data_IF_042294281745
#
_entry.id   IF_042294281745
#
_cell.length_a   1.000
_cell.length_b   1.000
_cell.length_c   1.000
_cell.angle_alpha   90.00
_cell.angle_beta   90.00
_cell.angle_gamma   90.00
#
_symmetry.space_group_name_H-M   'P 1'
#
loop_
_entity.id
_entity.type
_entity.pdbx_description
1 polymer ?
#
# COMPACT_ATOMS: atom_id res chain seq x y z
N UNK A 1 -55.58 51.91 -5.99
CA UNK A 1 -54.50 52.76 -6.85
C UNK A 1 -53.52 52.69 -5.65
N UNK A 2 -52.30 52.50 -5.42
CA UNK A 2 -51.76 53.01 -4.25
C UNK A 2 -50.45 51.51 -4.19
N UNK A 3 -49.41 51.03 -4.33
CA UNK A 3 -48.04 50.64 -3.65
C UNK A 3 -47.95 49.80 -2.54
N UNK A 4 -47.89 48.77 -2.68
CA UNK A 4 -46.68 47.98 -2.01
C UNK A 4 -46.43 46.48 -2.32
N UNK A 5 -46.20 46.27 -3.71
CA UNK A 5 -45.70 44.99 -3.64
C UNK A 5 -43.96 45.44 -3.50
N UNK A 6 -43.57 43.65 -3.31
CA UNK A 6 -42.02 43.23 -2.96
C UNK A 6 -41.83 43.19 -1.17
N UNK A 7 -42.15 42.60 -0.82
CA UNK A 7 -41.35 42.15 0.63
C UNK A 7 -41.72 40.23 0.92
N UNK A 8 -41.67 40.00 0.35
CA UNK A 8 -42.27 38.13 0.26
C UNK A 8 -41.68 36.90 -0.65
N UNK A 9 -40.65 37.32 -0.53
CA UNK A 9 -40.20 36.28 -1.61
C UNK A 9 -38.43 36.22 -1.35
N UNK A 10 -38.22 36.62 0.00
CA UNK A 10 -36.70 36.27 0.59
C UNK A 10 -36.63 35.45 1.82
N UNK A 11 -37.65 34.50 2.08
CA UNK A 11 -37.31 33.56 2.59
C UNK A 11 -37.03 32.17 2.85
N UNK A 12 -36.27 31.97 1.96
CA UNK A 12 -35.69 31.27 1.32
C UNK A 12 -34.08 30.74 0.88
N UNK A 13 -33.10 31.31 2.01
CA UNK A 13 -31.62 31.35 1.98
C UNK A 13 -31.25 32.38 2.72
N UNK A 14 -31.16 31.45 3.81
CA UNK A 14 -30.07 31.45 5.21
C UNK A 14 -30.82 30.50 5.89
N UNK A 15 -30.69 29.28 5.54
CA UNK A 15 -29.65 28.14 6.33
C UNK A 15 -28.52 28.08 6.23
N UNK A 16 -27.88 28.58 6.99
CA UNK A 16 -26.47 28.34 6.98
C UNK A 16 -26.46 26.99 7.42
N UNK A 17 -26.42 26.38 7.39
CA UNK A 17 -25.54 24.47 7.63
C UNK A 17 -24.66 25.06 8.25
N UNK A 18 -24.65 25.36 9.53
CA UNK A 18 -23.04 25.24 10.25
C UNK A 18 -22.70 23.57 10.24
N UNK A 19 -22.20 23.34 9.15
CA UNK A 19 -21.07 22.39 9.44
C UNK A 19 -20.29 22.73 10.31
N UNK A 20 -20.01 22.14 11.15
CA UNK A 20 -18.98 22.37 12.09
C UNK A 20 -18.08 21.54 11.86
N UNK A 21 -17.36 21.66 10.61
CA UNK A 21 -16.04 20.45 10.56
C UNK A 21 -15.31 19.94 12.19
N UNK A 22 -15.65 19.30 12.31
CA UNK A 22 -14.91 19.08 13.86
C UNK A 22 -14.22 18.20 13.16
N UNK A 23 -12.91 19.42 13.22
CA UNK A 23 -10.91 19.30 13.31
C UNK A 23 -11.22 18.03 13.91
N UNK A 24 -10.65 17.20 13.36
CA UNK A 24 -10.13 15.97 13.75
C UNK A 24 -8.63 16.15 14.14
N UNK A 25 -8.31 16.73 15.18
CA UNK A 25 -7.02 16.96 15.86
C UNK A 25 -6.27 15.69 15.91
N UNK A 26 -6.06 14.98 15.29
CA UNK A 26 -4.48 13.88 15.27
C UNK A 26 -3.62 15.20 15.65
N UNK A 27 -3.46 15.38 17.30
CA UNK A 27 -2.56 15.96 18.23
C UNK A 27 -2.86 14.90 19.19
N UNK A 28 -1.73 13.95 18.99
CA UNK A 28 -1.06 13.05 19.92
C UNK A 28 -0.08 14.48 20.41
N UNK A 29 -0.55 14.89 21.67
CA UNK A 29 0.22 16.10 22.31
C UNK A 29 1.45 15.28 22.51
N UNK A 30 2.74 15.55 22.12
CA UNK A 30 4.14 15.54 22.02
C UNK A 30 4.14 17.00 22.90
N UNK A 31 4.93 16.76 24.60
CA UNK A 31 5.66 17.79 25.84
C UNK A 31 6.55 18.80 25.07
N UNK A 32 7.03 18.16 23.77
CA UNK A 32 8.14 18.49 22.68
C UNK A 32 7.80 19.91 22.11
N UNK A 33 6.48 20.09 21.93
CA UNK A 33 6.13 21.41 21.42
C UNK A 33 5.54 22.41 21.96
N UNK A 34 6.62 23.53 21.97
CA UNK A 34 6.56 24.23 22.67
C UNK A 34 5.52 25.71 22.41
N UNK A 35 5.55 25.48 20.69
CA UNK A 35 4.86 26.76 19.86
C UNK A 35 4.06 26.33 18.93
N UNK A 36 2.69 25.99 18.66
CA UNK A 36 2.76 26.42 17.29
C UNK A 36 2.33 27.78 16.52
N UNK A 37 3.24 27.49 15.47
CA UNK A 37 3.62 29.05 14.84
C UNK A 37 2.25 29.24 13.84
N UNK A 38 1.52 28.00 13.14
CA UNK A 38 0.74 28.17 12.28
C UNK A 38 0.44 26.58 11.79
N UNK A 39 -1.02 27.00 11.50
CA UNK A 39 -1.68 25.35 10.89
C UNK A 39 -3.17 25.64 9.86
N UNK A 40 -1.95 25.07 8.17
CA UNK A 40 -2.93 24.87 7.12
C UNK A 40 -3.76 23.56 7.13
N UNK A 41 -5.00 23.87 6.48
CA UNK A 41 -5.62 22.58 6.20
C UNK A 41 -5.74 22.97 4.31
N UNK A 42 -5.40 22.14 4.05
CA UNK A 42 -5.49 22.10 2.16
C UNK A 42 -6.87 20.98 1.53
N UNK A 43 -7.67 21.27 1.29
CA UNK A 43 -8.74 20.18 0.82
C UNK A 43 -8.00 19.59 -0.56
N UNK A 44 -7.54 18.44 -0.59
CA UNK A 44 -7.41 17.65 -1.68
C UNK A 44 -8.81 17.05 -2.36
N UNK A 45 -8.74 16.18 -3.60
CA UNK A 45 -9.94 15.65 -4.22
C UNK A 45 -10.36 14.14 -3.30
N UNK A 46 -11.20 13.84 -3.34
CA UNK A 46 -12.19 12.67 -2.91
C UNK A 46 -12.21 13.08 -1.35
N UNK A 47 -11.97 14.12 -0.97
CA UNK A 47 -11.95 14.71 0.77
C UNK A 47 -10.88 14.49 1.40
N UNK A 48 -9.76 14.28 0.66
CA UNK A 48 -8.41 14.02 1.51
C UNK A 48 -7.91 15.40 1.88
N UNK A 49 -7.37 15.51 3.13
CA UNK A 49 -6.46 16.71 3.52
C UNK A 49 -5.19 16.84 3.50
N UNK A 50 -4.67 18.28 3.50
CA UNK A 50 -3.31 18.25 3.56
C UNK A 50 -3.36 19.40 4.38
N UNK A 51 -2.33 18.54 5.56
CA UNK A 51 -2.26 19.36 6.86
C UNK A 51 -0.78 19.36 6.67
N UNK A 52 -0.74 20.83 7.30
CA UNK A 52 0.51 21.69 7.21
C UNK A 52 1.26 22.20 8.35
N UNK A 53 1.81 22.18 9.18
CA UNK A 53 1.33 22.66 10.69
C UNK A 53 3.50 23.83 10.51
N UNK A 54 3.46 24.73 11.10
CA UNK A 54 4.82 25.07 11.45
C UNK A 54 4.84 25.33 13.20
N UNK A 55 5.80 24.47 14.09
CA UNK A 55 5.86 23.81 15.56
C UNK A 55 7.72 25.11 15.42
N UNK A 56 7.26 25.11 16.80
CA UNK A 56 8.47 25.18 17.46
C UNK A 56 9.01 24.50 18.62
N UNK A 57 10.19 23.66 18.78
CA UNK A 57 9.68 22.38 19.74
C UNK A 57 11.00 22.35 20.80
N UNK A 58 10.81 21.76 21.76
CA UNK A 58 12.40 22.09 22.49
C UNK A 58 13.47 21.34 21.78
N UNK A 59 14.56 22.01 22.04
CA UNK A 59 15.86 21.39 22.02
C UNK A 59 16.09 20.06 22.93
N UNK A 60 16.54 19.37 22.44
CA UNK A 60 16.66 17.87 23.74
C UNK A 60 15.58 17.46 24.36
N UNK A 61 14.80 18.04 24.75
CA UNK A 61 13.65 18.03 25.53
C UNK A 61 13.66 19.26 26.67
N UNK A 62 14.44 20.01 26.22
CA UNK A 62 15.03 21.13 27.17
C UNK A 62 13.58 22.22 26.19
N UNK A 63 12.59 22.70 27.18
CA UNK A 63 11.83 24.15 26.80
C UNK A 63 12.02 24.75 27.24
N UNK A 64 13.44 25.22 27.65
CA UNK A 64 13.70 26.85 28.45
C UNK A 64 15.43 26.99 27.38
N UNK A 65 15.76 25.74 26.76
CA UNK A 65 16.88 26.41 25.42
C UNK A 65 15.82 27.16 24.80
N UNK A 66 17.06 27.63 23.42
CA UNK A 66 16.77 27.49 22.32
C UNK A 66 16.08 26.61 21.30
N UNK A 67 14.35 27.30 21.16
CA UNK A 67 13.48 26.91 20.30
C UNK A 67 13.92 26.40 18.98
N UNK A 68 13.21 25.22 18.18
CA UNK A 68 13.66 24.66 17.17
C UNK A 68 12.32 24.62 16.27
N UNK A 69 12.72 25.52 15.09
CA UNK A 69 11.48 25.35 14.08
C UNK A 69 11.53 23.85 13.28
N UNK A 70 10.14 23.07 12.96
CA UNK A 70 9.74 22.57 12.30
C UNK A 70 8.81 22.68 11.76
N UNK A 71 8.98 21.96 10.47
CA UNK A 71 7.50 22.02 9.36
C UNK A 71 7.20 20.06 9.64
N UNK A 72 5.76 20.36 9.96
CA UNK A 72 5.40 18.77 9.71
C UNK A 72 4.10 19.10 8.68
N UNK A 73 4.20 17.85 7.99
CA UNK A 73 3.38 17.77 6.72
C UNK A 73 2.48 16.17 6.89
N UNK A 74 1.06 16.70 6.90
CA UNK A 74 0.03 15.30 7.01
C UNK A 74 -0.54 15.20 5.76
N UNK A 75 -0.66 14.11 5.37
CA UNK A 75 -2.03 13.65 4.57
C UNK A 75 -3.15 12.93 5.44
N UNK A 76 -4.03 13.35 5.70
CA UNK A 76 -5.33 12.77 6.26
C UNK A 76 -6.79 12.17 5.73
N UNK A 77 -6.59 11.08 5.02
CA UNK A 77 -7.70 10.40 4.54
C UNK A 77 -8.21 9.72 5.07
N UNK A 78 -9.69 10.50 5.48
CA UNK A 78 -11.00 10.51 5.99
C UNK A 78 -11.83 9.33 5.68
N UNK A 79 -12.13 8.46 6.94
CA UNK A 79 -12.94 6.97 6.55
C UNK A 79 -13.86 7.38 5.76
N UNK A 80 -14.69 8.29 5.79
CA UNK A 80 -15.45 8.45 4.73
C UNK A 80 -15.11 9.11 3.45
N UNK A 81 -13.79 9.10 3.26
CA UNK A 81 -13.33 8.50 1.32
C UNK A 81 -12.88 7.62 0.69
N UNK A 82 -14.59 6.59 0.37
CA UNK A 82 -14.89 5.41 -0.27
C UNK A 82 -14.12 5.52 -0.65
N UNK A 83 -13.99 5.92 -1.92
CA UNK A 83 -13.29 5.91 -3.38
C UNK A 83 -11.41 6.31 -3.35
N UNK A 84 -10.97 6.22 -2.10
CA UNK A 84 -9.36 6.49 -2.30
C UNK A 84 -8.84 5.52 -1.27
N UNK A 85 -7.48 4.98 -2.31
CA UNK A 85 -7.17 3.73 -1.15
C UNK A 85 -5.83 4.15 -0.91
N UNK A 86 -5.31 3.74 0.24
CA UNK A 86 -4.16 3.64 0.52
C UNK A 86 -3.19 2.62 -0.39
N UNK A 87 -1.84 2.67 -1.16
CA UNK A 87 -1.16 2.02 -1.93
C UNK A 87 0.39 2.38 -1.71
N UNK A 88 1.43 0.85 -1.63
CA UNK A 88 2.76 0.83 -1.85
C UNK A 88 2.86 0.54 -2.63
N UNK A 89 4.11 1.59 -3.58
CA UNK A 89 4.48 1.80 -4.58
C UNK A 89 6.32 1.81 -5.17
N UNK A 90 6.86 0.59 -5.65
CA UNK A 90 8.21 0.66 -5.74
C UNK A 90 8.71 0.61 -7.45
N UNK A 91 9.70 1.64 -7.90
CA UNK A 91 10.09 1.60 -8.93
C UNK A 91 10.82 0.27 -9.58
N UNK A 92 10.82 0.48 -10.56
CA UNK A 92 11.71 -0.78 -11.14
C UNK A 92 10.52 -1.28 -12.06
N UNK A 93 11.28 -2.63 -12.67
CA UNK A 93 10.69 -3.42 -13.49
C UNK A 93 10.38 -4.89 -12.99
N UNK A 94 9.59 -5.71 -13.84
CA UNK A 94 9.43 -7.06 -13.36
C UNK A 94 10.45 -8.09 -13.22
N UNK A 95 11.87 -7.47 -13.34
CA UNK A 95 12.81 -8.07 -13.02
C UNK A 95 13.74 -7.23 -12.28
N UNK A 96 13.47 -6.24 -11.88
CA UNK A 96 14.71 -5.38 -11.30
C UNK A 96 14.23 -4.17 -10.34
N UNK A 97 14.88 -3.98 -8.85
CA UNK A 97 13.99 -2.69 -8.73
C UNK A 97 14.53 -1.48 -9.00
N UNK A 98 14.22 0.00 -9.29
CA UNK A 98 14.07 1.05 -9.45
C UNK A 98 14.39 2.07 -7.92
N UNK A 99 15.29 2.74 -8.56
CA UNK A 99 15.50 4.18 -7.67
C UNK A 99 14.60 5.26 -8.49
N UNK A 100 13.54 5.63 -7.96
CA UNK A 100 12.99 6.74 -8.43
C UNK A 100 12.45 8.17 -7.26
N UNK A 101 12.58 9.22 -7.96
CA UNK A 101 11.95 10.25 -6.85
C UNK A 101 10.22 9.74 -6.50
N UNK A 102 9.75 10.74 -5.32
CA UNK A 102 8.16 10.31 -6.01
C UNK A 102 7.17 10.81 -6.41
N UNK A 103 7.69 11.92 -7.28
CA UNK A 103 6.66 12.20 -7.66
C UNK A 103 7.24 11.61 -9.31
N UNK A 104 8.39 10.70 -9.68
CA UNK A 104 8.38 10.15 -10.85
C UNK A 104 7.78 8.70 -10.18
N UNK A 105 7.81 8.14 -9.19
CA UNK A 105 7.17 6.90 -8.81
C UNK A 105 5.75 7.26 -8.61
N UNK A 106 5.22 8.53 -8.55
CA UNK A 106 3.65 8.75 -8.78
C UNK A 106 3.40 8.90 -10.24
N UNK A 107 4.27 9.28 -11.06
CA UNK A 107 3.84 9.23 -12.87
C UNK A 107 4.15 8.11 -13.02
N UNK A 108 4.59 7.00 -12.33
CA UNK A 108 4.98 5.64 -13.13
C UNK A 108 3.90 4.47 -12.25
N UNK A 109 3.25 4.77 -11.59
CA UNK A 109 2.38 4.67 -10.63
C UNK A 109 0.82 4.14 -11.93
N UNK A 110 0.46 5.60 -11.82
CA UNK A 110 -0.77 6.13 -12.87
C UNK A 110 -0.62 5.45 -14.41
N UNK A 111 0.87 5.39 -14.73
CA UNK A 111 1.12 5.03 -15.89
C UNK A 111 0.62 3.66 -16.47
N UNK A 112 1.18 2.79 -15.30
CA UNK A 112 0.60 1.02 -14.70
C UNK A 112 -0.63 0.99 -14.59
N UNK A 113 -1.31 2.16 -13.74
CA UNK A 113 -2.48 1.35 -13.43
C UNK A 113 -3.48 2.85 -14.06
N UNK A 114 -3.99 2.38 -15.31
CA UNK A 114 -4.57 3.15 -16.05
C UNK A 114 -6.24 2.99 -15.01
N UNK A 115 -7.02 4.20 -15.12
CA UNK A 115 -7.80 4.63 -14.10
C UNK A 115 -7.69 5.12 -12.40
N UNK A 116 -6.67 4.79 -12.12
CA UNK A 116 -6.42 5.61 -10.91
C UNK A 116 -5.60 6.99 -11.44
N UNK A 117 -5.62 8.07 -10.33
CA UNK A 117 -5.19 8.98 -10.30
C UNK A 117 -4.61 8.78 -8.68
N UNK A 118 -3.44 9.48 -8.80
CA UNK A 118 -2.84 9.62 -7.56
C UNK A 118 -3.09 11.51 -6.76
N UNK A 119 -3.68 11.38 -5.37
CA UNK A 119 -3.99 12.46 -4.95
C UNK A 119 -3.12 13.01 -3.70
N UNK A 120 -2.24 12.32 -3.48
CA UNK A 120 -1.10 12.38 -2.51
C UNK A 120 0.10 11.32 -2.29
N UNK A 121 1.17 11.28 -2.11
CA UNK A 121 2.22 10.70 -1.39
C UNK A 121 3.38 11.11 -0.55
N UNK A 122 4.03 9.60 0.14
CA UNK A 122 4.58 9.73 0.92
C UNK A 122 5.85 9.18 0.58
N UNK A 123 7.11 9.31 0.87
CA UNK A 123 8.32 8.30 0.94
C UNK A 123 8.04 7.18 1.97
N UNK A 124 8.23 5.63 1.89
CA UNK A 124 7.69 4.51 2.44
C UNK A 124 9.22 4.36 3.13
N UNK A 125 9.47 2.90 3.05
CA UNK A 125 10.75 2.06 3.40
C UNK A 125 11.70 2.02 3.13
N UNK A 126 12.77 2.46 3.99
CA UNK A 126 14.29 2.32 3.66
C UNK A 126 15.00 1.24 2.55
N UNK A 127 15.69 1.30 1.65
CA UNK A 127 16.09 0.22 0.62
C UNK A 127 17.34 0.18 0.48
N UNK A 128 18.34 -0.19 -0.30
CA UNK A 128 19.64 -0.41 -0.82
C UNK A 128 19.92 0.89 -1.76
N UNK A 129 20.43 1.77 -1.36
CA UNK A 129 20.59 2.67 -2.32
C UNK A 129 22.21 2.59 -2.69
N UNK A 130 22.55 1.31 -2.79
CA UNK A 130 23.84 1.50 -3.26
C UNK A 130 24.38 1.06 -4.71
N UNK A 131 23.20 -0.58 -4.51
CA UNK A 131 23.08 -1.52 -5.39
C UNK A 131 22.12 -1.49 -5.91
N UNK A 132 20.95 -3.06 -5.31
CA UNK A 132 19.64 -3.12 -5.68
C UNK A 132 18.86 -2.64 -6.00
N UNK A 133 18.64 -1.36 -5.57
CA UNK A 133 17.60 -0.52 -4.88
C UNK A 133 16.31 -0.87 -4.27
N UNK A 134 16.54 -2.12 -4.08
CA UNK A 134 15.16 -3.31 -3.30
C UNK A 134 15.28 -2.51 -1.80
N UNK A 135 13.56 -2.59 -1.29
CA UNK A 135 13.31 -2.28 0.16
C UNK A 135 14.06 -3.06 0.68
N UNK A 136 14.67 -2.83 1.94
CA UNK A 136 14.99 -3.51 2.60
C UNK A 136 14.24 -4.58 3.55
N UNK A 137 13.10 -4.61 3.93
CA UNK A 137 12.00 -5.10 4.67
C UNK A 137 10.65 -6.02 3.65
N UNK A 138 9.83 -6.29 4.55
CA UNK A 138 9.12 -7.18 2.96
C UNK A 138 8.41 -6.38 2.46
N UNK A 139 7.93 -6.42 1.22
CA UNK A 139 7.55 -5.40 0.55
C UNK A 139 6.04 -5.98 -0.83
N UNK A 140 4.87 -5.66 0.02
CA UNK A 140 3.51 -6.20 -0.78
C UNK A 140 2.41 -5.04 -0.93
N UNK A 141 2.46 -5.19 -2.15
CA UNK A 141 1.55 -4.39 -2.64
C UNK A 141 0.10 -4.73 -3.90
N UNK A 142 -1.17 -4.17 -3.51
CA UNK A 142 -2.20 -4.92 -3.99
C UNK A 142 -2.36 -5.86 -3.91
N UNK A 143 -1.89 -6.40 -2.97
CA UNK A 143 -2.08 -8.10 -2.29
C UNK A 143 -1.00 -9.02 -3.20
N UNK A 144 -0.02 -8.71 -3.81
CA UNK A 144 1.00 -8.88 -4.00
C UNK A 144 2.10 -9.14 -3.49
N UNK A 145 2.60 -9.90 -3.35
CA UNK A 145 4.26 -10.26 -2.29
C UNK A 145 5.36 -9.67 -3.54
N UNK A 146 6.08 -8.73 -3.29
CA UNK A 146 7.23 -8.16 -4.04
C UNK A 146 8.52 -8.52 -3.57
N UNK A 147 8.32 -8.98 -1.91
CA UNK A 147 9.28 -9.42 -1.23
C UNK A 147 9.06 -9.71 0.05
N UNK A 148 9.18 -10.93 0.48
CA UNK A 148 8.26 -11.26 1.16
C UNK A 148 9.42 -11.27 3.01
N UNK A 149 10.77 -11.34 2.69
CA UNK A 149 11.93 -11.23 3.77
C UNK A 149 11.91 -10.22 4.76
N UNK A 150 11.39 -9.99 5.77
CA UNK A 150 11.31 -9.11 6.60
C UNK A 150 12.45 -8.83 7.53
N UNK A 151 13.00 -7.52 7.61
CA UNK A 151 14.18 -7.42 8.64
C UNK A 151 13.04 -8.05 10.35
N UNK A 152 13.63 -7.37 11.60
CA UNK A 152 13.11 -7.61 12.77
C UNK A 152 12.02 -5.89 12.98
N UNK A 153 12.15 -5.19 11.64
CA UNK A 153 11.00 -3.67 11.93
C UNK A 153 9.65 -4.40 11.57
N UNK A 154 8.99 -3.77 12.40
CA UNK A 154 7.17 -3.47 12.31
C UNK A 154 6.94 -3.54 10.95
N UNK A 155 6.08 -3.94 10.74
CA UNK A 155 5.31 -3.26 8.99
C UNK A 155 3.88 -2.87 9.34
N UNK A 156 3.30 -1.69 8.69
CA UNK A 156 1.97 -1.57 8.52
C UNK A 156 1.42 -2.25 7.15
N UNK A 157 0.24 -2.72 8.05
CA UNK A 157 -0.66 -3.62 6.91
C UNK A 157 -1.94 -2.60 6.63
N UNK A 158 -2.29 -2.18 5.52
CA UNK A 158 -3.82 -1.53 5.62
C UNK A 158 -5.14 -2.30 4.82
N UNK A 159 -5.77 -2.51 5.63
CA UNK A 159 -6.98 -2.93 4.72
C UNK A 159 -7.93 -2.22 4.06
N UNK A 160 -8.56 -2.42 3.13
CA UNK A 160 -10.00 -1.81 2.60
C UNK A 160 -10.67 -0.46 2.87
N UNK A 161 -10.79 -1.35 3.99
CA UNK A 161 -11.88 -0.13 4.60
C UNK A 161 -11.27 1.01 6.07
N UNK A 162 -9.85 0.82 5.22
CA UNK A 162 -9.01 1.60 6.24
C UNK A 162 -8.02 1.73 7.59
N UNK A 163 -8.57 0.23 8.10
CA UNK A 163 -8.24 -0.30 9.36
C UNK A 163 -7.23 -0.51 9.38
N UNK A 164 -6.25 -0.43 9.87
CA UNK A 164 -4.66 -0.74 9.83
C UNK A 164 -4.08 -1.96 10.92
N UNK A 165 -3.08 -2.53 10.67
CA UNK A 165 -2.39 -3.50 11.82
C UNK A 165 -1.06 -3.13 11.76
N UNK A 166 -0.23 -3.20 12.75
CA UNK A 166 1.02 -2.94 13.14
C UNK A 166 1.60 -4.40 13.63
N UNK A 167 2.53 -4.90 12.95
CA UNK A 167 3.27 -6.06 13.36
C UNK A 167 4.34 -6.36 12.98
N UNK A 168 5.14 -7.70 13.36
CA UNK A 168 6.15 -8.30 12.21
C UNK A 168 5.47 -9.24 11.60
N UNK A 169 5.55 -9.11 10.39
CA UNK A 169 5.33 -10.06 8.87
C UNK A 169 6.20 -11.49 9.48
N UNK A 170 4.94 -12.86 9.23
CA UNK A 170 5.79 -13.86 9.66
C UNK A 170 5.41 -14.41 7.26
N UNK A 171 6.60 -15.28 7.33
CA UNK A 171 6.10 -15.65 5.60
C UNK A 171 6.39 -17.32 6.17
N UNK A 172 5.34 -18.39 5.35
CA UNK A 172 5.49 -19.57 5.04
C UNK A 172 6.80 -19.92 4.45
N UNK A 173 7.07 -21.13 4.97
CA UNK A 173 8.15 -22.31 3.85
C UNK A 173 7.54 -22.73 3.02
N UNK A 174 6.72 -22.85 2.59
CA UNK A 174 5.83 -23.47 1.36
C UNK A 174 5.76 -22.40 0.28
N UNK A 175 5.54 -23.12 -0.81
CA UNK A 175 4.94 -22.29 -1.42
C UNK A 175 2.76 -22.41 -1.78
N UNK A 176 2.24 -21.27 -2.43
CA UNK A 176 0.91 -21.64 -2.06
C UNK A 176 0.37 -20.70 -2.87
N UNK A 177 -0.96 -21.27 -3.45
CA UNK A 177 -1.66 -20.61 -4.92
C UNK A 177 -2.74 -19.83 -3.72
N UNK A 178 -3.02 -18.96 -4.22
CA UNK A 178 -3.95 -18.15 -3.61
C UNK A 178 -5.02 -17.02 -4.97
N UNK A 179 -6.61 -17.65 -4.78
CA UNK A 179 -7.09 -16.81 -5.73
C UNK A 179 -7.22 -15.33 -4.96
N UNK A 180 -7.46 -14.45 -5.88
CA UNK A 180 -7.71 -13.11 -5.41
C UNK A 180 -8.51 -12.34 -6.67
N UNK A 181 -9.79 -11.39 -5.86
CA UNK A 181 -10.55 -10.96 -6.52
C UNK A 181 -10.57 -9.72 -6.22
N UNK A 182 -10.11 -8.74 -7.17
CA UNK A 182 -9.00 -7.54 -7.26
C UNK A 182 -8.22 -7.19 -6.18
N UNK A 183 -7.65 -6.85 -5.41
CA UNK A 183 -6.60 -6.66 -4.18
C UNK A 183 -6.92 -7.72 -3.03
N UNK A 184 -8.41 -8.56 -2.87
CA UNK A 184 -8.46 -9.11 -1.63
C UNK A 184 -8.22 -10.84 -1.85
N UNK A 185 -7.37 -11.46 -0.97
CA UNK A 185 -7.37 -12.50 -1.30
C UNK A 185 -8.58 -13.33 -0.69
N UNK A 186 -8.86 -14.40 -1.41
CA UNK A 186 -10.38 -15.07 -1.36
C UNK A 186 -10.27 -16.84 -1.01
N UNK A 187 -9.38 -17.21 -1.30
CA UNK A 187 -8.89 -18.10 -1.06
C UNK A 187 -7.43 -18.85 -1.41
N UNK A 188 -6.70 -19.30 -0.51
CA UNK A 188 -5.26 -19.85 -0.46
C UNK A 188 -4.74 -21.25 -0.17
N UNK A 189 -4.52 -21.81 -0.96
CA UNK A 189 -3.94 -23.33 -0.89
C UNK A 189 -2.67 -23.59 -1.20
N UNK A 190 -1.99 -24.43 0.17
CA UNK A 190 -0.63 -24.90 0.08
C UNK A 190 -0.33 -26.10 -1.25
N UNK A 191 0.51 -25.37 -1.86
CA UNK A 191 1.43 -26.22 -3.27
C UNK A 191 1.99 -27.34 -2.20
N UNK A 192 1.85 -28.74 -2.19
CA UNK A 192 2.41 -29.60 -1.47
C UNK A 192 3.16 -30.39 -2.05
N UNK A 193 3.51 -30.57 -3.55
CA UNK A 193 4.78 -30.98 -4.61
C UNK A 193 4.65 -29.80 -5.55
N UNK A 194 6.12 -30.24 -6.06
CA UNK A 194 6.90 -29.40 -7.32
C UNK A 194 6.91 -30.54 -8.08
N UNK A 195 6.58 -30.65 -9.49
CA UNK A 195 7.15 -31.21 -10.58
C UNK A 195 6.82 -32.96 -10.54
N UNK A 196 5.66 -33.24 -9.54
CA UNK A 196 5.58 -34.73 -9.33
C UNK A 196 3.91 -34.91 -9.07
N UNK A 197 3.32 -35.74 -9.64
CA UNK A 197 2.00 -35.81 -8.99
C UNK A 197 1.12 -36.12 -7.63
N UNK A 198 0.16 -35.45 -6.96
CA UNK A 198 -0.40 -35.82 -6.12
C UNK A 198 -0.22 -37.17 -5.66
N UNK A 199 -0.25 -37.63 -4.51
CA UNK A 199 -0.33 -39.65 -4.17
C UNK A 199 -2.02 -38.98 -3.18
N UNK A 200 -2.80 -38.21 -2.91
CA UNK A 200 -3.69 -37.68 -2.01
C UNK A 200 -4.03 -36.68 -2.38
N UNK A 201 -4.95 -36.43 -1.57
CA UNK A 201 -5.74 -34.81 -1.34
C UNK A 201 -4.82 -33.68 -1.38
N UNK A 202 -3.47 -33.50 -2.15
CA UNK A 202 -2.69 -32.51 -2.16
C UNK A 202 -2.73 -31.40 -3.10
N UNK A 203 -1.84 -30.67 -3.85
CA UNK A 203 -2.12 -29.35 -4.90
C UNK A 203 -0.15 -29.46 -5.58
N UNK A 204 -0.34 -29.67 -6.78
CA UNK A 204 0.98 -29.91 -7.14
C UNK A 204 1.16 -29.05 -8.31
N UNK A 205 2.31 -27.78 -8.20
CA UNK A 205 2.44 -27.47 -8.97
C UNK A 205 3.92 -27.93 -10.12
N UNK A 206 3.16 -27.85 -11.59
CA UNK A 206 4.34 -28.34 -12.45
C UNK A 206 4.56 -26.82 -13.39
N UNK A 207 6.13 -26.62 -13.90
CA UNK A 207 6.95 -25.77 -13.89
C UNK A 207 7.36 -26.24 -15.61
N UNK A 208 7.01 -25.37 -16.57
CA UNK A 208 7.57 -25.64 -17.94
C UNK A 208 8.47 -26.00 -18.18
N UNK A 209 9.22 -26.95 -18.54
CA UNK A 209 10.82 -27.56 -18.65
C UNK A 209 11.03 -29.01 -17.59
N UNK A 210 9.88 -29.40 -16.80
CA UNK A 210 9.41 -30.37 -16.10
C UNK A 210 9.50 -31.32 -17.32
N UNK A 211 10.73 -32.39 -17.69
CA UNK A 211 10.68 -33.31 -18.95
C UNK A 211 9.80 -34.69 -18.65
N UNK A 212 8.56 -34.31 -18.26
CA UNK A 212 7.74 -35.52 -17.72
C UNK A 212 6.68 -35.87 -18.45
N UNK A 213 6.24 -36.70 -19.19
CA UNK A 213 4.99 -36.98 -19.81
C UNK A 213 3.98 -37.49 -18.62
N UNK A 214 2.72 -36.53 -18.23
CA UNK A 214 2.26 -36.69 -17.22
C UNK A 214 1.28 -37.27 -17.46
N UNK A 215 0.55 -38.38 -16.38
CA UNK A 215 -0.47 -39.57 -16.85
C UNK A 215 -1.74 -38.78 -15.44
N UNK A 216 -2.44 -37.72 -16.24
CA UNK A 216 -3.40 -36.95 -15.31
C UNK A 216 -4.66 -37.39 -15.30
N UNK A 217 -4.74 -38.69 -15.49
CA UNK A 217 -5.98 -38.86 -15.79
C UNK A 217 -6.60 -39.09 -14.13
N UNK A 218 -7.74 -38.92 -13.71
CA UNK A 218 -8.26 -38.65 -12.66
C UNK A 218 -8.16 -38.00 -11.67
N UNK A 219 -7.11 -36.67 -12.29
CA UNK A 219 -7.11 -34.98 -11.34
C UNK A 219 -7.51 -34.07 -12.30
N UNK A 220 -7.57 -33.08 -11.12
CA UNK A 220 -8.72 -32.04 -11.26
C UNK A 220 -7.24 -31.14 -12.27
N UNK A 221 -6.77 -31.08 -13.41
CA UNK A 221 -6.22 -30.31 -14.15
C UNK A 221 -6.36 -28.60 -14.19
N UNK A 222 -5.55 -27.77 -14.13
CA UNK A 222 -5.54 -26.13 -14.59
C UNK A 222 -4.07 -26.36 -14.73
N UNK A 223 -4.87 -25.41 -16.26
CA UNK A 223 -3.58 -24.84 -16.94
C UNK A 223 -3.82 -23.21 -16.62
N UNK A 224 -2.95 -22.69 -16.77
CA UNK A 224 -2.25 -21.13 -16.35
C UNK A 224 -0.98 -20.53 -17.14
N UNK A 225 -1.05 -19.55 -17.57
CA UNK A 225 0.26 -18.68 -18.17
C UNK A 225 0.81 -18.14 -16.49
N UNK A 226 2.02 -17.94 -16.94
CA UNK A 226 2.26 -17.15 -15.62
C UNK A 226 3.54 -16.27 -15.99
N UNK A 227 3.37 -15.20 -15.56
CA UNK A 227 4.98 -14.74 -15.73
C UNK A 227 5.94 -14.14 -14.17
N UNK A 228 6.89 -14.29 -14.63
CA UNK A 228 7.74 -13.23 -13.02
C UNK A 228 7.40 -11.87 -13.47
N UNK A 229 6.72 -11.34 -12.07
CA UNK A 229 6.67 -9.88 -12.00
C UNK A 229 7.85 -9.14 -10.54
N UNK A 230 8.27 -9.96 -10.13
CA UNK A 230 9.04 -9.20 -9.03
C UNK A 230 10.58 -10.63 -9.19
N UNK A 231 11.56 -10.60 -8.73
CA UNK A 231 12.67 -10.78 -8.78
C UNK A 231 13.95 -10.11 -7.13
N UNK A 232 13.95 -10.96 -6.11
CA UNK A 232 14.35 -10.12 -5.28
C UNK A 232 15.74 -10.90 -4.81
N UNK A 233 16.87 -9.97 -4.84
CA UNK A 233 18.43 -10.31 -4.89
C UNK A 233 18.80 -10.71 -3.35
N UNK A 234 19.91 -11.10 -3.16
CA UNK A 234 20.73 -11.09 -2.08
C UNK A 234 21.19 -9.74 -2.12
N UNK A 235 21.11 -9.17 -0.72
CA UNK A 235 21.67 -7.54 -0.01
C UNK A 235 22.44 -7.99 0.40
N UNK A 236 23.31 -9.32 0.61
CA UNK A 236 24.64 -9.50 1.44
C UNK A 236 24.78 -8.97 2.34
N UNK A 237 23.77 -7.74 3.42
CA UNK A 237 23.73 -7.62 4.61
C UNK A 237 22.91 -7.94 5.59
N UNK A 238 21.51 -8.90 4.78
CA UNK A 238 20.09 -8.88 5.57
C UNK A 238 20.14 -10.64 5.80
N UNK A 239 19.98 -11.17 6.71
CA UNK A 239 20.01 -12.49 7.02
C UNK A 239 17.95 -12.36 7.36
N UNK A 240 17.62 -13.56 6.80
CA UNK A 240 17.25 -14.54 5.65
C UNK A 240 17.94 -13.71 4.94
N UNK A 241 18.85 -13.89 3.77
CA UNK A 241 19.04 -13.85 2.11
C UNK A 241 17.52 -13.51 1.73
N UNK A 242 17.51 -12.33 1.35
CA UNK A 242 16.19 -12.27 0.28
C UNK A 242 16.34 -12.61 -1.04
N UNK A 243 16.03 -14.15 -1.21
CA UNK A 243 16.14 -14.42 -2.42
C UNK A 243 14.91 -15.12 -2.70
N UNK A 244 14.23 -15.02 -4.02
CA UNK A 244 12.93 -15.24 -4.67
C UNK A 244 12.83 -14.65 -6.12
N UNK A 245 11.75 -15.45 -6.60
CA UNK A 245 11.11 -15.18 -8.13
C UNK A 245 10.24 -15.67 -7.70
N UNK A 246 8.99 -14.39 -7.83
CA UNK A 246 7.40 -13.85 -7.79
C UNK A 246 6.33 -13.74 -8.67
N UNK A 247 5.86 -15.16 -9.18
CA UNK A 247 5.54 -15.86 -10.03
C UNK A 247 3.60 -15.39 -10.03
N UNK A 248 2.96 -14.46 -10.89
CA UNK A 248 1.46 -14.11 -11.23
C UNK A 248 1.25 -14.42 -12.28
N UNK A 249 -0.18 -15.26 -12.77
CA UNK A 249 -0.68 -15.33 -13.76
C UNK A 249 -2.37 -15.69 -13.37
N UNK A 250 -2.67 -16.59 -14.57
CA UNK A 250 -4.11 -17.04 -14.64
C UNK A 250 -4.44 -18.46 -15.03
N UNK A 251 -5.85 -18.99 -14.98
CA UNK A 251 -6.01 -20.25 -15.07
C UNK A 251 -6.66 -20.20 -16.25
N UNK A 252 -6.41 -20.71 -17.38
CA UNK A 252 -6.64 -20.18 -18.47
C UNK A 252 -7.53 -21.41 -19.23
N UNK A 253 -7.43 -22.41 -18.89
CA UNK A 253 -8.17 -24.18 -19.03
C UNK A 253 -8.20 -25.01 -18.04
N UNK A 254 -9.48 -25.31 -17.37
CA UNK A 254 -9.61 -26.74 -16.96
C UNK A 254 -9.47 -28.06 -17.87
N UNK A 255 -8.99 -28.82 -17.74
CA UNK A 255 -9.01 -29.60 -18.05
C UNK A 255 -9.50 -30.83 -17.39
N UNK A 256 -10.62 -31.77 -17.52
CA UNK A 256 -11.47 -32.35 -17.62
C UNK A 256 -11.01 -34.19 -17.62
#
# INVERSE_FOLDING_TARGET
MNFKKFFGFLLCLLAVVLFGATQVKAVAPSSQIVENVSTQVLNLPEGVEFHIRKDKTAQNGDITAAKRDQNVQAIVVPKAAETVELVVWAAGDDHKWGRATLRSSIVDFERRNPGYRVIAGVNGDFFDISDTFQPSSAHVSAGDVWKKDNRPYKTLGIFPDKSYIIGQMTTNNYLSLKTVEGRIVTSEFKIDVENKLPTGNEVALFFPGSAQKLNVAGYNVYKGNYDIYRVSKDMGYVTPKPLGKFLKGEIVEKSS
#
